data_IF_596408529970
#
_entry.id   IF_596408529970
#
_cell.length_a   1.000
_cell.length_b   1.000
_cell.length_c   1.000
_cell.angle_alpha   90.00
_cell.angle_beta   90.00
_cell.angle_gamma   90.00
#
_symmetry.space_group_name_H-M   'P 1'
#
loop_
_entity.id
_entity.type
_entity.pdbx_description
1 polymer ?
#
# COMPACT_ATOMS: atom_id res chain seq x y z
N UNK A 1 10.23 4.56 -10.70
CA UNK A 1 9.70 2.71 -10.35
C UNK A 1 9.84 1.77 -11.56
N UNK A 2 9.79 0.37 -11.61
CA UNK A 2 9.18 -0.48 -12.71
C UNK A 2 8.27 0.31 -13.24
N UNK A 3 8.71 -0.80 -14.38
CA UNK A 3 7.18 0.31 -15.71
C UNK A 3 6.51 -0.85 -15.81
N UNK A 4 5.13 -0.84 -16.15
CA UNK A 4 4.74 -1.85 -16.66
C UNK A 4 4.73 -2.42 -18.55
N UNK A 5 5.28 -2.05 -19.05
CA UNK A 5 5.79 -1.77 -20.52
C UNK A 5 7.26 -3.12 -20.62
N UNK A 6 7.85 -2.76 -19.13
CA UNK A 6 9.21 -3.67 -19.15
C UNK A 6 8.34 -5.19 -19.12
N UNK A 7 8.06 -5.17 -17.73
CA UNK A 7 7.52 -6.62 -17.02
C UNK A 7 6.64 -7.20 -18.61
N UNK A 8 5.51 -5.98 -18.96
CA UNK A 8 4.53 -7.37 -20.22
C UNK A 8 5.66 -7.71 -21.15
N UNK A 9 6.46 -7.01 -22.17
CA UNK A 9 7.86 -7.03 -22.89
C UNK A 9 8.54 -8.52 -22.10
N UNK A 10 8.81 -8.31 -21.23
CA UNK A 10 9.74 -9.68 -20.54
C UNK A 10 8.63 -10.76 -20.50
N UNK A 11 7.18 -10.52 -20.19
CA UNK A 11 6.57 -11.90 -20.57
C UNK A 11 6.51 -12.18 -21.49
N UNK A 12 5.86 -11.23 -23.11
CA UNK A 12 5.57 -11.54 -24.14
C UNK A 12 6.97 -12.71 -24.82
N UNK A 13 8.12 -12.32 -24.48
CA UNK A 13 9.52 -12.89 -24.85
C UNK A 13 9.43 -14.69 -23.79
N UNK A 14 9.01 -14.58 -22.83
CA UNK A 14 8.65 -15.80 -22.39
C UNK A 14 8.23 -16.51 -22.50
N UNK A 15 7.02 -16.29 -22.95
CA UNK A 15 5.87 -16.40 -23.58
C UNK A 15 5.73 -17.45 -25.26
N UNK A 16 7.11 -16.57 -25.56
CA UNK A 16 6.86 -17.10 -27.43
C UNK A 16 5.96 -16.10 -28.15
N UNK A 17 5.25 -14.77 -27.52
CA UNK A 17 4.13 -14.77 -28.35
C UNK A 17 4.58 -12.61 -28.13
N UNK A 18 5.53 -12.60 -29.08
CA UNK A 18 5.95 -11.36 -29.50
C UNK A 18 5.30 -10.38 -30.70
N UNK A 19 4.06 -11.00 -30.61
CA UNK A 19 2.97 -10.48 -31.67
C UNK A 19 1.77 -10.17 -30.62
N UNK A 20 1.60 -10.85 -29.60
CA UNK A 20 0.66 -10.65 -28.39
C UNK A 20 -0.87 -11.19 -29.09
N UNK A 21 -0.77 -12.22 -29.40
CA UNK A 21 -1.89 -12.49 -30.46
C UNK A 21 -2.87 -14.29 -29.39
N UNK A 22 -1.87 -14.64 -28.81
CA UNK A 22 -2.02 -15.11 -27.77
C UNK A 22 -3.01 -14.68 -26.25
N UNK A 23 -1.49 -13.39 -25.72
CA UNK A 23 -2.05 -13.01 -24.74
C UNK A 23 -1.98 -11.83 -25.74
N UNK A 24 -2.52 -10.71 -25.04
CA UNK A 24 -3.04 -9.41 -25.37
C UNK A 24 -2.15 -8.35 -24.62
N UNK A 25 -1.76 -7.22 -24.80
CA UNK A 25 -1.16 -6.88 -23.37
C UNK A 25 -1.87 -6.51 -22.54
N UNK A 26 -3.51 -5.86 -22.91
CA UNK A 26 -4.42 -5.55 -21.78
C UNK A 26 -4.35 -6.72 -20.54
N UNK A 27 -4.54 -8.43 -21.23
CA UNK A 27 -4.63 -9.43 -20.25
C UNK A 27 -3.81 -9.58 -19.96
N UNK A 28 -2.56 -9.19 -19.93
CA UNK A 28 -1.14 -9.60 -19.27
C UNK A 28 -1.13 -8.43 -17.78
N UNK A 29 -1.50 -7.05 -18.52
CA UNK A 29 -1.61 -5.70 -17.62
C UNK A 29 -2.73 -6.24 -16.57
N UNK A 30 -3.91 -6.99 -16.81
CA UNK A 30 -4.71 -7.12 -15.35
C UNK A 30 -3.97 -8.02 -14.65
N UNK A 31 -3.74 -9.21 -15.08
CA UNK A 31 -2.64 -10.13 -14.10
C UNK A 31 -1.69 -9.51 -13.25
N UNK A 32 -1.30 -8.43 -14.07
CA UNK A 32 0.16 -7.57 -13.24
C UNK A 32 -0.62 -7.03 -12.52
N UNK A 33 -1.80 -6.31 -12.47
CA UNK A 33 -2.53 -5.66 -11.62
C UNK A 33 -2.76 -6.75 -10.41
N UNK A 34 -3.54 -7.91 -10.54
CA UNK A 34 -3.67 -8.67 -9.75
C UNK A 34 -2.27 -9.22 -8.84
N UNK A 35 -1.26 -9.13 -9.13
CA UNK A 35 0.06 -9.80 -9.05
C UNK A 35 0.53 -8.38 -7.97
N UNK A 36 -0.09 -7.47 -8.21
CA UNK A 36 0.47 -5.93 -7.27
C UNK A 36 -0.29 -6.12 -6.30
N UNK A 37 -2.24 -6.34 -6.41
CA UNK A 37 -3.06 -6.56 -5.15
C UNK A 37 -2.12 -7.61 -4.34
N UNK A 38 -1.83 -9.28 -4.32
CA UNK A 38 -1.44 -10.15 -4.22
C UNK A 38 -0.39 -10.15 -3.55
N UNK A 39 0.86 -9.10 -3.64
CA UNK A 39 2.32 -8.59 -3.05
C UNK A 39 1.55 -8.08 -1.97
N UNK A 40 0.78 -6.72 -2.35
CA UNK A 40 0.40 -6.15 -1.05
C UNK A 40 -0.81 -6.39 0.21
N UNK A 41 -1.34 -7.58 -0.64
CA UNK A 41 -2.23 -8.59 0.70
C UNK A 41 -1.10 -9.11 1.62
N UNK A 42 -0.59 -9.94 1.04
CA UNK A 42 1.08 -10.29 1.70
C UNK A 42 1.74 -9.49 2.50
N UNK A 43 2.28 -8.33 2.27
CA UNK A 43 2.94 -7.33 2.22
C UNK A 43 2.62 -5.72 2.50
N UNK A 44 1.76 -5.46 3.64
CA UNK A 44 1.17 -4.36 2.84
C UNK A 44 1.99 -3.05 3.33
N UNK A 45 3.33 -3.16 3.98
CA UNK A 45 4.11 -2.48 3.32
C UNK A 45 5.15 -2.02 2.43
N UNK A 46 5.02 -2.97 1.51
CA UNK A 46 5.04 -2.96 0.01
C UNK A 46 5.02 -1.72 -0.81
N UNK A 47 4.00 -1.40 -0.81
CA UNK A 47 3.17 0.14 -1.24
C UNK A 47 2.99 0.79 0.20
N UNK A 48 3.69 1.62 0.41
CA UNK A 48 3.77 2.36 1.78
C UNK A 48 3.97 3.76 1.83
N UNK A 49 3.81 4.86 2.13
CA UNK A 49 4.21 6.01 2.44
C UNK A 49 3.46 7.12 3.79
N UNK A 50 4.14 8.49 4.02
CA UNK A 50 3.80 8.80 5.27
C UNK A 50 3.07 10.09 3.95
N UNK A 51 1.98 10.52 4.87
CA UNK A 51 1.24 11.69 4.35
C UNK A 51 0.87 12.83 5.13
N UNK A 52 0.51 13.83 4.80
CA UNK A 52 -0.15 14.90 6.24
C UNK A 52 -1.71 14.06 5.74
N UNK A 53 -2.11 14.29 7.54
CA UNK A 53 -4.00 13.88 7.76
C UNK A 53 -4.41 15.00 8.30
N UNK A 54 -4.96 16.08 7.99
CA UNK A 54 -6.02 17.15 8.56
C UNK A 54 -7.11 16.04 9.55
N UNK A 55 -7.19 16.49 10.60
CA UNK A 55 -7.85 15.90 11.50
C UNK A 55 -9.21 16.44 11.67
N UNK A 56 -10.45 15.72 11.85
CA UNK A 56 -11.85 16.34 11.81
C UNK A 56 -11.81 16.04 13.67
N UNK A 57 -12.68 17.50 13.73
CA UNK A 57 -13.23 17.56 15.18
C UNK A 57 -13.81 16.35 16.01
N UNK A 58 -12.83 15.91 17.38
CA UNK A 58 -13.22 14.72 18.16
C UNK A 58 -12.11 14.02 18.11
N UNK A 59 -12.28 12.61 19.00
CA UNK A 59 -11.49 11.93 19.14
C UNK A 59 -11.29 10.67 18.28
N UNK A 60 -12.42 10.74 17.36
CA UNK A 60 -12.80 9.72 16.31
C UNK A 60 -12.21 10.42 14.97
N UNK A 61 -11.17 9.53 14.68
CA UNK A 61 -10.18 10.12 13.55
C UNK A 61 -10.45 8.90 12.26
N UNK A 62 -10.86 8.71 10.87
CA UNK A 62 -11.02 7.97 9.93
C UNK A 62 -10.14 8.48 8.51
N UNK A 63 -9.42 7.37 8.10
CA UNK A 63 -8.84 7.82 6.82
C UNK A 63 -9.31 7.88 5.84
N UNK A 64 -9.54 8.52 4.89
CA UNK A 64 -10.31 8.73 3.86
C UNK A 64 -10.35 8.03 2.74
N UNK A 65 -11.19 8.01 2.20
CA UNK A 65 -11.53 6.54 1.07
C UNK A 65 -10.49 6.91 0.01
N UNK A 66 -9.77 8.02 -0.08
CA UNK A 66 -8.47 8.70 -1.21
C UNK A 66 -8.09 9.63 -0.31
N UNK A 67 -6.27 9.41 -0.08
CA UNK A 67 -5.58 10.35 -0.08
C UNK A 67 -4.78 10.35 -0.44
N UNK A 68 -4.05 11.62 -1.13
CA UNK A 68 -2.99 12.10 -1.97
C UNK A 68 -3.25 11.25 -3.24
N UNK A 69 -4.31 10.63 -3.83
CA UNK A 69 -4.65 10.41 -4.68
C UNK A 69 -4.63 8.44 -4.89
N UNK A 70 -4.05 7.91 -3.96
CA UNK A 70 -4.45 6.44 -3.61
C UNK A 70 -5.05 5.90 -2.54
N UNK A 71 -5.48 5.24 -2.68
CA UNK A 71 -6.79 4.19 -1.86
C UNK A 71 -6.06 3.57 -0.10
N UNK A 72 -6.20 4.07 0.78
CA UNK A 72 -5.76 3.32 1.97
C UNK A 72 -5.74 2.26 2.14
N UNK A 73 -5.20 1.37 2.72
CA UNK A 73 -5.54 -0.46 3.14
C UNK A 73 -5.44 -0.14 4.42
N UNK A 74 -4.20 0.27 4.89
CA UNK A 74 -4.07 0.18 6.33
C UNK A 74 -3.17 1.41 6.91
N UNK A 75 -3.70 1.68 8.25
CA UNK A 75 -3.12 2.66 9.41
C UNK A 75 -1.48 2.06 9.86
N UNK A 76 -0.43 2.41 9.34
CA UNK A 76 1.03 1.71 10.00
C UNK A 76 1.40 2.79 11.19
N UNK A 77 0.41 4.17 11.63
CA UNK A 77 0.90 4.39 12.24
C UNK A 77 1.15 6.05 12.20
N UNK A 78 0.71 6.99 13.60
CA UNK A 78 0.54 8.35 13.53
C UNK A 78 2.10 8.95 14.28
N UNK A 79 2.75 9.71 13.28
CA UNK A 79 4.14 9.60 14.12
C UNK A 79 4.46 11.01 14.64
N UNK A 80 3.57 12.53 14.47
CA UNK A 80 3.95 13.57 14.77
C UNK A 80 3.40 14.31 14.03
N UNK A 81 2.45 15.37 14.92
CA UNK A 81 1.75 16.50 14.29
C UNK A 81 2.51 17.19 13.37
N UNK A 82 2.06 18.13 12.43
CA UNK A 82 2.31 19.07 10.87
C UNK A 82 1.90 20.45 11.78
N UNK A 83 2.67 21.50 11.30
CA UNK A 83 2.52 22.78 11.36
C UNK A 83 0.98 22.85 10.26
N UNK A 84 0.83 22.38 9.54
CA UNK A 84 -0.11 22.40 8.24
C UNK A 84 0.50 21.01 7.28
N UNK A 85 -1.03 21.50 6.34
CA UNK A 85 -1.10 19.82 5.61
C UNK A 85 0.68 20.13 4.14
N UNK A 86 0.82 21.18 3.82
CA UNK A 86 1.81 21.44 3.22
C UNK A 86 3.09 20.69 2.40
N UNK A 87 3.54 20.57 1.61
CA UNK A 87 4.15 19.01 1.41
C UNK A 87 5.86 19.45 2.40
N UNK A 88 5.83 20.46 2.34
CA UNK A 88 7.61 21.43 3.25
C UNK A 88 7.64 20.60 4.75
N UNK A 89 6.36 19.73 5.10
CA UNK A 89 6.14 18.53 6.20
C UNK A 89 6.51 19.08 7.60
N UNK A 90 7.14 20.97 7.89
CA UNK A 90 7.37 21.28 9.11
C UNK A 90 6.67 20.58 10.47
N UNK A 91 7.59 19.91 11.22
CA UNK A 91 7.31 19.04 12.32
C UNK A 91 6.84 19.46 13.75
N UNK A 92 5.83 19.10 14.09
CA UNK A 92 5.50 19.72 15.84
C UNK A 92 5.44 18.57 16.49
N UNK A 93 4.72 18.59 17.19
CA UNK A 93 5.25 17.92 19.33
C UNK A 93 5.02 16.60 18.45
N UNK A 94 5.79 15.39 18.54
CA UNK A 94 5.89 13.91 18.66
C UNK A 94 4.62 13.18 19.23
N UNK A 95 3.91 12.85 18.42
CA UNK A 95 2.61 11.67 18.82
C UNK A 95 3.29 10.17 19.27
N UNK A 96 2.56 9.74 20.38
CA UNK A 96 2.84 8.18 21.12
C UNK A 96 1.25 7.32 20.39
N UNK A 97 2.07 6.20 20.51
CA UNK A 97 0.46 5.04 20.54
C UNK A 97 0.30 4.76 22.30
N UNK A 98 -0.71 5.05 22.61
CA UNK A 98 -1.62 4.38 23.90
C UNK A 98 -2.12 3.27 23.81
N UNK A 99 -2.04 2.39 24.49
CA UNK A 99 -3.12 1.21 24.62
C UNK A 99 -4.56 1.70 25.50
N UNK A 100 -5.47 1.28 24.56
CA UNK A 100 -7.10 1.62 25.22
C UNK A 100 -7.51 1.41 26.50
N UNK A 101 -7.01 0.73 27.19
CA UNK A 101 -7.25 0.69 28.25
C UNK A 101 -6.57 1.19 29.09
N UNK A 102 -5.32 1.83 28.81
CA UNK A 102 -4.54 2.23 30.17
C UNK A 102 -5.26 3.90 29.70
N UNK A 103 -5.73 4.60 28.65
CA UNK A 103 -6.14 5.57 28.35
C UNK A 103 -7.35 6.24 29.33
N UNK A 104 -8.32 4.89 28.71
CA UNK A 104 -9.66 5.00 29.42
C UNK A 104 -9.55 4.71 31.09
N UNK A 105 -8.75 4.04 31.72
CA UNK A 105 -8.07 4.23 33.14
C UNK A 105 -7.74 5.46 33.63
N UNK A 106 -6.87 6.11 32.82
CA UNK A 106 -6.20 7.40 33.38
C UNK A 106 -7.02 8.64 33.24
N UNK A 107 -8.25 8.93 32.03
CA UNK A 107 -8.73 9.41 31.48
C UNK A 107 -9.93 9.00 31.32
N UNK A 108 -11.19 8.59 31.74
CA UNK A 108 -12.54 7.76 31.47
C UNK A 108 -13.18 8.79 30.69
N UNK A 109 -13.12 9.94 30.92
CA UNK A 109 -14.05 11.06 29.98
C UNK A 109 -13.38 11.67 29.12
N UNK A 110 -12.24 11.00 28.33
CA UNK A 110 -11.59 11.73 27.42
C UNK A 110 -11.72 11.98 26.01
N UNK A 111 -13.36 11.55 26.00
CA UNK A 111 -14.33 11.36 24.61
C UNK A 111 -14.88 13.15 24.90
N UNK A 112 -15.39 13.33 26.43
CA UNK A 112 -16.07 14.51 26.16
C UNK A 112 -15.17 15.81 26.56
N UNK A 113 -15.65 16.60 25.41
CA UNK A 113 -14.61 17.84 25.26
C UNK A 113 -15.34 18.75 26.94
N UNK A 114 -16.33 18.91 27.48
CA UNK A 114 -16.43 19.16 28.57
C UNK A 114 -15.44 19.05 29.51
N UNK A 115 -14.84 17.87 29.93
CA UNK A 115 -13.90 17.28 30.87
C UNK A 115 -12.56 17.25 30.48
N UNK A 116 -12.26 16.77 28.67
CA UNK A 116 -10.73 17.04 27.95
C UNK A 116 -11.25 17.97 26.90
N UNK A 117 -10.91 19.24 26.83
CA UNK A 117 -11.17 20.06 26.00
C UNK A 117 -9.87 19.73 24.84
N UNK A 118 -10.89 19.73 23.77
CA UNK A 118 -10.23 19.88 22.39
C UNK A 118 -9.01 20.56 21.65
N UNK A 119 -8.34 20.01 20.94
CA UNK A 119 -7.04 20.88 21.19
C UNK A 119 -6.40 20.67 19.63
N UNK A 120 -5.73 21.33 18.88
CA UNK A 120 -5.04 21.53 17.68
C UNK A 120 -4.19 20.78 17.55
N UNK A 121 -3.57 20.36 19.24
CA UNK A 121 -1.80 19.41 19.20
C UNK A 121 -2.41 17.64 19.51
N UNK A 122 -2.21 16.73 19.09
CA UNK A 122 -2.51 15.63 19.11
C UNK A 122 -1.30 14.99 20.22
N UNK A 123 -1.67 14.07 21.45
CA UNK A 123 -0.19 13.75 22.21
C UNK A 123 -0.37 12.25 22.26
N UNK A 124 -1.57 11.69 22.03
CA UNK A 124 -1.41 10.20 22.24
C UNK A 124 -2.73 9.72 20.74
N UNK A 125 -2.00 8.70 20.52
CA UNK A 125 -2.98 7.71 19.80
C UNK A 125 -3.52 6.98 20.12
N UNK A 126 -4.60 5.83 19.79
CA UNK A 126 -4.70 4.16 20.39
C UNK A 126 -5.06 4.13 18.54
N UNK A 127 -5.23 2.82 18.18
CA UNK A 127 -5.19 2.48 17.10
C UNK A 127 -5.80 0.47 17.39
N UNK A 128 -6.59 0.22 17.01
CA UNK A 128 -6.92 -1.19 16.41
C UNK A 128 -6.57 -1.96 15.49
N UNK A 129 -5.79 -2.66 15.31
CA UNK A 129 -5.74 -3.61 14.39
C UNK A 129 -6.62 -4.31 13.51
N UNK A 130 -8.12 -4.62 14.42
CA UNK A 130 -9.16 -4.98 13.76
C UNK A 130 -9.90 -4.31 12.65
N UNK A 131 -9.28 -2.75 13.32
CA UNK A 131 -10.46 -1.35 12.63
C UNK A 131 -9.21 -0.73 11.96
N UNK A 132 -8.31 -1.22 10.76
CA UNK A 132 -7.46 -0.94 10.04
C UNK A 132 -7.89 0.63 9.31
N UNK A 133 -8.41 1.14 9.13
CA UNK A 133 -8.87 2.46 8.68
C UNK A 133 -9.19 3.63 9.55
N UNK A 134 -9.20 3.29 10.88
CA UNK A 134 -9.45 4.44 11.89
C UNK A 134 -9.03 4.27 13.18
N UNK A 135 -8.85 5.39 13.61
CA UNK A 135 -7.99 5.55 14.81
C UNK A 135 -8.96 6.58 15.95
N UNK A 136 -8.09 6.96 17.07
CA UNK A 136 -8.90 7.75 18.17
C UNK A 136 -7.38 8.44 18.64
N UNK A 137 -7.64 10.03 18.65
CA UNK A 137 -6.14 11.13 19.01
C UNK A 137 -7.05 11.87 20.36
N UNK A 138 -6.02 11.92 20.77
CA UNK A 138 -6.17 12.35 22.61
C UNK A 138 -4.90 13.64 22.44
N UNK A 139 -5.48 14.62 23.60
CA UNK A 139 -6.88 15.13 23.26
C UNK A 139 -7.59 14.87 21.96
N UNK A 140 -8.47 14.68 22.19
CA UNK A 140 -9.22 14.81 20.69
C UNK A 140 -9.08 16.17 20.22
N UNK A 141 -9.31 16.11 18.48
CA UNK A 141 -8.61 17.24 18.13
C UNK A 141 -9.96 18.07 17.80
N UNK A 142 -9.82 19.37 17.86
CA UNK A 142 -10.46 20.96 17.49
C UNK A 142 -11.09 21.13 15.78
N UNK A 143 -10.16 20.61 15.41
CA UNK A 143 -10.78 20.16 13.58
C UNK A 143 -9.75 21.33 12.75
N UNK A 144 -8.64 21.79 13.90
CA UNK A 144 -7.61 22.50 12.92
C UNK A 144 -6.15 21.78 13.00
N UNK A 145 -6.23 20.64 13.15
CA UNK A 145 -4.85 19.68 13.49
C UNK A 145 -4.60 19.36 12.39
N UNK A 146 -3.18 18.98 12.02
CA UNK A 146 -2.40 17.96 10.85
C UNK A 146 -1.35 17.09 11.63
N UNK A 147 -1.71 15.85 11.13
CA UNK A 147 -1.00 14.53 11.38
C UNK A 147 -0.27 13.92 10.66
N UNK A 148 1.25 13.88 10.84
CA UNK A 148 1.91 12.73 9.63
C UNK A 148 1.66 11.23 9.92
N UNK A 149 0.67 11.21 9.17
CA UNK A 149 0.10 9.11 9.02
C UNK A 149 1.05 8.52 8.22
N UNK A 150 1.67 6.97 8.78
CA UNK A 150 2.00 6.70 7.95
C UNK A 150 0.88 5.33 7.53
N UNK A 151 1.23 4.90 6.26
CA UNK A 151 -0.24 4.02 5.83
C UNK A 151 0.17 3.18 4.61
N UNK A 152 -0.05 1.80 4.78
CA UNK A 152 -0.14 1.14 3.25
C UNK A 152 -1.56 1.34 2.13
N UNK A 153 -1.09 1.51 0.80
CA UNK A 153 -2.46 1.73 -0.34
C UNK A 153 -2.05 0.64 -1.13
N UNK A 154 -2.95 0.97 -2.11
CA UNK A 154 -3.13 0.12 -3.32
C UNK A 154 -2.69 1.05 -4.56
N UNK A 155 -1.59 0.61 -4.89
CA UNK A 155 -1.28 1.28 -5.96
C UNK A 155 -2.34 1.68 -7.22
N UNK A 156 -2.23 2.55 -7.86
CA UNK A 156 -3.54 2.96 -9.20
C UNK A 156 -2.79 1.80 -9.66
N UNK A 157 -3.54 1.45 -10.52
CA UNK A 157 -3.85 -0.05 -11.67
C UNK A 157 -3.11 0.92 -12.66
N UNK A 158 -1.95 0.23 -13.24
CA UNK A 158 -1.50 -0.19 -14.37
C UNK A 158 -2.43 -0.28 -15.74
N UNK A 159 -3.02 0.75 -16.53
CA UNK A 159 -3.90 1.41 -17.39
C UNK A 159 -2.81 2.08 -18.46
N UNK A 160 -3.72 1.86 -19.90
CA UNK A 160 -3.50 1.73 -21.44
C UNK A 160 -3.38 3.36 -20.73
N UNK A 161 -2.25 4.69 -20.78
CA UNK A 161 -1.97 5.85 -21.47
C UNK A 161 -3.11 6.41 -22.48
N UNK A 162 -3.92 6.97 -22.15
CA UNK A 162 -5.05 7.74 -22.62
C UNK A 162 -4.80 8.17 -24.10
N UNK A 163 -5.46 7.74 -24.89
CA UNK A 163 -4.61 8.15 -26.74
C UNK A 163 -3.77 7.44 -27.18
N UNK A 164 -3.32 6.36 -26.64
CA UNK A 164 -2.53 5.69 -27.08
C UNK A 164 -3.01 4.27 -27.67
N UNK A 165 -2.21 3.61 -28.66
CA UNK A 165 -2.24 2.33 -28.85
C UNK A 165 -2.22 1.32 -27.59
N UNK A 166 -3.34 0.41 -27.04
CA UNK A 166 -3.52 -0.56 -26.12
C UNK A 166 -2.71 -1.98 -26.67
N UNK A 167 -1.84 -1.86 -27.93
CA UNK A 167 -1.40 -3.25 -28.87
C UNK A 167 0.30 -2.64 -28.48
N UNK A 168 0.40 -1.80 -28.45
CA UNK A 168 1.96 -0.95 -28.39
C UNK A 168 2.52 -0.88 -27.02
N UNK A 169 3.52 -1.26 -26.64
CA UNK A 169 4.63 -1.05 -25.48
C UNK A 169 4.27 0.33 -24.97
N UNK A 170 4.32 1.37 -26.05
CA UNK A 170 4.00 2.75 -25.75
C UNK A 170 3.29 3.57 -24.76
N UNK A 171 1.68 2.53 -24.58
CA UNK A 171 0.58 2.77 -24.42
C UNK A 171 0.94 2.50 -22.79
N UNK A 172 1.81 1.67 -22.74
CA UNK A 172 2.19 0.84 -21.12
C UNK A 172 2.91 1.70 -20.38
N UNK A 173 3.51 2.73 -20.50
CA UNK A 173 4.99 3.04 -19.74
C UNK A 173 4.34 3.97 -18.65
N UNK A 174 3.41 3.43 -17.75
CA UNK A 174 3.52 3.39 -16.39
C UNK A 174 4.05 3.04 -15.41
N UNK A 175 4.22 4.02 -14.16
CA UNK A 175 4.82 2.93 -12.83
C UNK A 175 3.75 2.11 -12.51
N UNK A 176 4.20 0.84 -11.89
CA UNK A 176 3.57 -0.18 -11.18
C UNK A 176 3.36 0.35 -9.70
N UNK A 177 3.95 1.50 -9.02
CA UNK A 177 4.11 1.58 -7.58
C UNK A 177 4.49 1.10 -6.88
N UNK A 178 5.47 -0.13 -7.23
CA UNK A 178 5.75 -1.10 -6.33
C UNK A 178 7.68 -0.53 -6.24
N UNK A 179 8.49 -0.59 -5.76
CA UNK A 179 9.83 -0.52 -5.92
C UNK A 179 9.99 -1.58 -6.48
N UNK A 180 11.49 -1.20 -6.80
CA UNK A 180 12.97 -2.80 -7.33
C UNK A 180 12.75 -3.38 -6.08
N UNK A 181 12.86 -4.70 -5.67
CA UNK A 181 13.00 -5.61 -6.99
C UNK A 181 11.74 -6.23 -6.98
N UNK A 182 10.67 -5.72 -6.79
CA UNK A 182 9.30 -6.45 -6.92
C UNK A 182 8.98 -6.53 -8.43
N UNK A 183 9.71 -6.39 -9.47
CA UNK A 183 9.49 -6.59 -10.81
C UNK A 183 10.04 -8.26 -11.30
N UNK A 184 10.29 -8.85 -10.87
CA UNK A 184 10.83 -9.82 -10.52
C UNK A 184 9.55 -10.92 -10.40
N UNK A 185 8.92 -10.77 -8.97
CA UNK A 185 7.68 -11.72 -8.52
C UNK A 185 6.79 -11.36 -9.59
N UNK A 186 6.42 -10.15 -9.93
CA UNK A 186 5.55 -9.72 -10.55
C UNK A 186 5.42 -10.34 -11.91
N UNK A 187 6.79 -10.28 -12.42
CA UNK A 187 6.72 -11.35 -13.63
C UNK A 187 6.30 -12.74 -13.90
N UNK A 188 6.72 -13.33 -12.48
CA UNK A 188 6.80 -14.95 -12.32
C UNK A 188 4.77 -14.76 -12.17
N UNK A 189 3.98 -13.94 -11.44
CA UNK A 189 2.57 -14.16 -11.46
C UNK A 189 2.11 -13.85 -12.94
N UNK A 190 2.35 -12.98 -13.47
CA UNK A 190 1.46 -12.61 -15.23
C UNK A 190 2.07 -14.14 -15.68
N UNK A 191 2.99 -15.11 -15.97
CA UNK A 191 3.54 -15.92 -16.33
C UNK A 191 3.00 -17.37 -15.40
N UNK A 192 2.63 -17.58 -14.23
CA UNK A 192 1.85 -18.36 -13.94
C UNK A 192 0.29 -18.03 -14.52
N UNK A 193 -0.42 -16.94 -14.58
CA UNK A 193 -1.47 -16.75 -14.65
C UNK A 193 -1.61 -17.42 -16.24
N UNK A 194 -0.57 -16.70 -17.19
CA UNK A 194 -0.93 -17.03 -18.81
C UNK A 194 -0.92 -18.66 -18.57
N UNK A 195 0.33 -19.68 -17.86
CA UNK A 195 -0.04 -20.68 -18.16
C UNK A 195 -0.68 -21.85 -17.29
N UNK A 196 -1.70 -20.84 -16.48
CA UNK A 196 -2.90 -21.54 -16.40
C UNK A 196 -4.25 -21.42 -17.13
N UNK A 197 -4.22 -20.85 -17.73
CA UNK A 197 -5.81 -20.41 -18.58
C UNK A 197 -5.48 -21.24 -19.94
N UNK A 198 -4.02 -21.32 -20.47
CA UNK A 198 -3.99 -22.01 -21.19
C UNK A 198 -4.45 -23.65 -21.86
N UNK A 199 -5.50 -23.79 -22.81
CA UNK A 199 -5.71 -25.00 -22.55
C UNK A 199 -5.35 -25.60 -23.62
N UNK A 200 -4.36 -24.87 -24.90
CA UNK A 200 -4.07 -26.14 -25.83
C UNK A 200 -2.64 -26.44 -25.71
N UNK A 201 -1.66 -25.61 -25.35
CA UNK A 201 -0.46 -25.50 -24.73
C UNK A 201 -0.32 -25.81 -23.42
N UNK A 202 -1.24 -25.71 -22.27
CA UNK A 202 -1.25 -25.54 -20.69
C UNK A 202 -0.22 -26.55 -20.37
N UNK A 203 0.95 -26.38 -19.66
CA UNK A 203 1.76 -26.63 -18.47
C UNK A 203 1.53 -26.37 -16.82
N UNK A 204 0.69 -27.01 -17.02
CA UNK A 204 0.38 -26.63 -15.45
C UNK A 204 0.68 -27.26 -14.21
N UNK A 205 2.29 -27.66 -14.49
CA UNK A 205 3.20 -28.02 -13.75
C UNK A 205 4.46 -26.80 -14.04
N UNK A 206 4.60 -26.16 -14.98
CA UNK A 206 5.22 -24.89 -14.75
C UNK A 206 4.88 -23.74 -14.45
N UNK A 207 2.84 -23.60 -14.87
CA UNK A 207 2.12 -22.45 -14.11
C UNK A 207 2.61 -22.92 -12.40
N UNK A 208 2.12 -23.93 -12.03
CA UNK A 208 2.31 -23.97 -10.73
C UNK A 208 4.06 -23.60 -9.98
N UNK A 209 5.00 -23.51 -10.99
CA UNK A 209 6.17 -23.80 -10.67
C UNK A 209 6.70 -22.18 -10.40
N UNK A 210 5.94 -21.17 -11.54
CA UNK A 210 6.12 -19.79 -11.41
C UNK A 210 5.58 -19.65 -10.33
N UNK A 211 3.99 -19.64 -9.70
CA UNK A 211 3.42 -19.87 -8.71
C UNK A 211 4.52 -20.02 -7.47
N UNK A 212 4.94 -20.77 -7.35
CA UNK A 212 5.83 -21.32 -6.06
C UNK A 212 6.99 -20.00 -6.03
N UNK A 213 7.35 -19.67 -7.51
CA UNK A 213 8.47 -19.28 -7.05
C UNK A 213 8.15 -17.40 -6.56
N UNK A 214 6.89 -16.77 -7.11
CA UNK A 214 6.51 -15.58 -6.96
C UNK A 214 6.16 -15.78 -4.88
N UNK A 215 5.76 -17.04 -4.81
CA UNK A 215 5.64 -17.04 -3.31
C UNK A 215 6.51 -16.93 -2.42
N UNK A 216 7.55 -17.91 -3.13
CA UNK A 216 9.05 -17.98 -2.43
C UNK A 216 9.61 -16.66 -2.29
N UNK A 217 9.65 -15.55 -3.38
CA UNK A 217 10.03 -14.21 -3.02
C UNK A 217 9.38 -13.67 -2.62
N UNK A 218 8.03 -13.26 -2.60
CA UNK A 218 7.65 -12.56 -1.76
C UNK A 218 7.71 -12.78 -0.03
N UNK A 219 7.49 -14.03 0.07
CA UNK A 219 7.77 -14.70 1.35
C UNK A 219 8.92 -14.49 1.67
N UNK A 220 10.51 -14.58 1.24
CA UNK A 220 12.00 -14.30 1.74
C UNK A 220 11.47 -12.65 2.22
N UNK A 221 11.15 -11.71 1.32
CA UNK A 221 11.15 -10.43 1.54
C UNK A 221 10.53 -10.12 2.76
N UNK A 222 9.36 -11.13 3.14
CA UNK A 222 8.82 -10.27 4.38
C UNK A 222 9.39 -10.92 5.37
N UNK A 223 10.18 -12.13 5.64
CA UNK A 223 10.99 -12.51 6.87
C UNK A 223 12.58 -11.41 6.93
N UNK A 224 12.88 -11.05 5.22
CA UNK A 224 14.28 -10.37 5.41
C UNK A 224 14.44 -8.99 6.16
N UNK A 225 13.00 -8.64 5.81
CA UNK A 225 12.32 -7.08 6.56
C UNK A 225 12.39 -7.47 8.07
N UNK A 226 11.39 -8.34 8.17
CA UNK A 226 11.05 -8.82 9.87
C UNK A 226 12.70 -8.79 10.52
N UNK A 227 13.57 -9.70 9.90
CA UNK A 227 15.10 -9.52 10.52
C UNK A 227 15.90 -8.54 10.36
N UNK A 228 15.52 -7.54 9.44
CA UNK A 228 16.99 -6.56 9.31
C UNK A 228 16.25 -5.15 9.61
N UNK A 229 15.24 -5.34 10.46
CA UNK A 229 14.49 -3.98 11.09
C UNK A 229 15.26 -3.50 11.68
N UNK A 230 15.52 -1.55 12.03
CA UNK A 230 16.63 -1.65 12.48
C UNK A 230 16.40 -0.75 13.93
N UNK A 231 15.40 -1.43 14.41
CA UNK A 231 14.44 -0.86 15.50
C UNK A 231 14.27 -2.19 16.57
N UNK A 232 14.59 -3.39 15.80
CA UNK A 232 14.19 -4.71 16.20
C UNK A 232 16.06 -5.05 17.24
N UNK A 233 17.31 -4.16 16.86
CA UNK A 233 18.06 -4.43 17.97
C UNK A 233 18.22 -3.87 19.26
N UNK A 234 17.44 -4.52 19.90
CA UNK A 234 18.11 -4.64 21.35
C UNK A 234 17.96 -6.07 22.00
#
# INVERSE_FOLDING_TARGET
MPKANDILRRASVLLLDDEHTRWPLSELADWLNEAVKAIVLAKPSASSRTLPLPLAKGTYQELPATLDGVTPLQLLGVNRNLVGDGSTRIGGRAIRTAARALLDAQEPNWHDPAYEPFRKEVRQVVFDENLPLEFYAYPGNDGNGVVEVALSYLPAPALPLAGQDETTYAAWDVEIGLPEPYSVPLLDYVLYKAFSKDDIAGDPTKAMSHYQTFAAAVGIKVQAESSANPNRRR
#
